data_IF_458163581518
#
_entry.id   IF_458163581518
#
_cell.length_a   1.000
_cell.length_b   1.000
_cell.length_c   1.000
_cell.angle_alpha   90.00
_cell.angle_beta   90.00
_cell.angle_gamma   90.00
#
_symmetry.space_group_name_H-M   'P 1'
#
loop_
_entity.id
_entity.type
_entity.pdbx_description
1 polymer ?
#
# COMPACT_ATOMS: atom_id res chain seq x y z
N UNK A 1 -13.21 15.73 -28.65
CA UNK A 1 -12.53 15.66 -28.39
C UNK A 1 -12.51 14.92 -26.51
N UNK A 2 -13.96 14.97 -26.78
CA UNK A 2 -14.25 14.79 -24.96
C UNK A 2 -14.04 12.42 -25.24
N UNK A 3 -14.35 12.34 -26.21
CA UNK A 3 -14.25 11.00 -26.74
C UNK A 3 -13.16 10.12 -26.47
N UNK A 4 -12.01 10.70 -26.43
CA UNK A 4 -10.41 10.38 -26.84
C UNK A 4 -10.07 9.44 -25.11
N UNK A 5 -10.32 10.85 -24.06
CA UNK A 5 -10.31 10.21 -22.32
C UNK A 5 -10.77 9.17 -21.87
N UNK A 6 -11.75 8.76 -22.35
CA UNK A 6 -12.99 7.56 -21.58
C UNK A 6 -12.55 6.20 -22.01
N UNK A 7 -11.42 6.50 -23.10
CA UNK A 7 -10.92 4.96 -23.94
C UNK A 7 -9.17 4.74 -23.03
N UNK A 8 -9.01 5.73 -22.51
CA UNK A 8 -7.53 5.31 -21.93
C UNK A 8 -7.46 4.87 -20.16
N UNK A 9 -8.70 5.07 -19.56
CA UNK A 9 -9.07 4.43 -18.23
C UNK A 9 -9.66 2.83 -18.73
N UNK A 10 -10.32 2.77 -19.74
CA UNK A 10 -10.86 1.27 -20.06
C UNK A 10 -9.59 0.37 -20.64
N UNK A 11 -8.62 0.44 -20.81
CA UNK A 11 -7.66 0.28 -21.31
C UNK A 11 -6.78 -0.48 -19.84
N UNK A 12 -6.65 0.49 -18.82
CA UNK A 12 -5.79 -0.15 -17.48
C UNK A 12 -6.18 -0.60 -16.99
N UNK A 13 -7.88 -1.00 -16.79
CA UNK A 13 -8.29 -2.37 -16.51
C UNK A 13 -8.53 -3.51 -16.96
N UNK A 14 -8.01 -3.87 -18.46
CA UNK A 14 -7.89 -4.60 -19.06
C UNK A 14 -6.64 -5.23 -18.81
N UNK A 15 -5.42 -4.46 -18.83
CA UNK A 15 -4.49 -5.08 -18.41
C UNK A 15 -3.77 -5.84 -17.38
N UNK A 16 -4.74 -5.54 -15.97
CA UNK A 16 -4.74 -5.97 -15.19
C UNK A 16 -5.45 -7.75 -15.10
N UNK A 17 -5.69 -7.91 -15.74
CA UNK A 17 -6.79 -9.10 -16.02
C UNK A 17 -6.17 -10.60 -16.76
N UNK A 18 -4.85 -9.71 -17.59
CA UNK A 18 -4.42 -11.53 -18.16
C UNK A 18 -2.77 -11.85 -17.63
N UNK A 19 -2.97 -11.45 -16.00
CA UNK A 19 -2.20 -12.41 -14.99
C UNK A 19 -2.70 -13.69 -14.52
N UNK A 20 -3.63 -14.83 -14.93
CA UNK A 20 -4.19 -15.77 -14.54
C UNK A 20 -4.69 -16.49 -15.42
N UNK A 21 -4.22 -17.25 -16.05
CA UNK A 21 -4.64 -18.72 -16.37
C UNK A 21 -3.41 -19.44 -17.33
N UNK A 22 -2.12 -19.12 -17.47
CA UNK A 22 -1.13 -20.23 -18.03
C UNK A 22 -0.15 -20.93 -16.58
N UNK A 23 -0.68 -22.22 -16.57
CA UNK A 23 -0.21 -23.58 -16.25
C UNK A 23 0.23 -23.20 -14.90
N UNK A 24 0.23 -22.23 -14.20
CA UNK A 24 1.16 -22.03 -13.29
C UNK A 24 0.48 -22.74 -11.61
N UNK A 25 -0.23 -23.57 -12.09
CA UNK A 25 -0.94 -24.04 -10.90
C UNK A 25 0.16 -25.31 -9.64
N UNK A 26 0.96 -26.06 -10.66
CA UNK A 26 1.78 -27.44 -9.92
C UNK A 26 3.06 -26.59 -10.23
N UNK A 27 3.66 -25.41 -10.25
CA UNK A 27 5.11 -24.74 -10.07
C UNK A 27 5.81 -25.69 -8.53
N UNK A 28 6.83 -25.90 -8.77
CA UNK A 28 7.50 -25.82 -7.54
C UNK A 28 7.69 -24.97 -6.39
N UNK A 29 7.97 -23.92 -6.97
CA UNK A 29 7.43 -22.56 -5.91
C UNK A 29 6.42 -22.07 -5.33
N UNK A 30 5.35 -22.79 -5.60
CA UNK A 30 3.38 -22.67 -5.31
C UNK A 30 3.36 -23.59 -4.42
N UNK A 31 4.18 -24.98 -4.51
CA UNK A 31 4.18 -26.29 -3.70
C UNK A 31 4.88 -25.70 -2.28
N UNK A 32 6.14 -24.83 -2.56
CA UNK A 32 6.94 -24.45 -1.23
C UNK A 32 6.32 -23.41 -0.22
N UNK A 33 5.65 -22.42 -1.26
CA UNK A 33 4.59 -21.47 -0.56
C UNK A 33 3.82 -22.09 0.21
N UNK A 34 3.08 -22.82 -0.72
CA UNK A 34 2.02 -23.38 0.78
C UNK A 34 2.57 -24.17 1.80
N UNK A 35 3.48 -24.63 1.62
CA UNK A 35 4.38 -25.68 2.53
C UNK A 35 4.27 -24.41 4.14
N UNK A 36 5.21 -23.61 3.63
CA UNK A 36 5.47 -22.67 4.22
C UNK A 36 4.38 -21.88 5.37
N UNK A 37 3.31 -21.80 4.21
CA UNK A 37 1.95 -21.20 4.94
C UNK A 37 1.42 -21.93 5.93
N UNK A 38 1.39 -23.47 5.50
CA UNK A 38 0.83 -24.20 6.55
C UNK A 38 1.67 -24.57 7.95
N UNK A 39 3.35 -24.73 7.75
CA UNK A 39 3.67 -23.98 9.10
C UNK A 39 3.54 -22.94 9.78
N UNK A 40 3.58 -21.99 8.71
CA UNK A 40 3.27 -20.61 9.68
C UNK A 40 1.89 -20.35 10.38
N UNK A 41 0.66 -21.09 9.71
CA UNK A 41 -0.52 -21.27 10.49
C UNK A 41 -0.22 -21.94 11.98
N UNK A 42 0.45 -23.22 11.24
CA UNK A 42 0.46 -24.50 12.28
C UNK A 42 1.02 -23.75 13.30
N UNK A 43 2.33 -23.03 13.50
CA UNK A 43 3.15 -22.04 14.35
C UNK A 43 1.71 -21.10 15.32
N UNK A 44 1.23 -20.54 14.27
CA UNK A 44 0.45 -19.36 14.99
C UNK A 44 -0.73 -20.19 16.13
N UNK A 45 -1.10 -21.27 15.57
CA UNK A 45 -2.59 -21.79 16.73
C UNK A 45 -2.28 -22.26 17.65
N UNK A 46 -0.69 -22.76 17.47
CA UNK A 46 0.23 -23.39 18.70
C UNK A 46 0.67 -21.85 19.55
N UNK A 47 1.04 -20.73 19.40
CA UNK A 47 1.53 -19.84 20.08
C UNK A 47 0.27 -19.16 20.85
N UNK A 48 -1.07 -19.68 20.52
CA UNK A 48 -2.34 -18.98 21.47
C UNK A 48 -2.87 -20.13 22.67
N UNK A 49 -1.67 -21.35 22.50
CA UNK A 49 -2.18 -22.04 23.77
C UNK A 49 -3.64 -21.97 24.36
N UNK A 50 -4.65 -22.40 23.03
CA UNK A 50 -6.07 -23.19 23.10
C UNK A 50 -5.96 -23.52 24.30
N UNK A 51 -7.21 -23.79 24.86
CA UNK A 51 -8.06 -24.78 25.27
C UNK A 51 -9.00 -25.88 24.85
N UNK A 52 -9.39 -26.70 24.87
CA UNK A 52 -10.00 -27.52 23.93
C UNK A 52 -11.29 -26.89 23.76
N UNK A 53 -11.93 -26.23 25.18
CA UNK A 53 -13.09 -25.66 24.06
C UNK A 53 -13.20 -24.69 23.01
N UNK A 54 -12.04 -23.76 23.36
CA UNK A 54 -11.74 -22.75 22.70
C UNK A 54 -11.11 -23.25 21.23
N UNK A 55 -10.68 -24.29 20.97
CA UNK A 55 -10.10 -25.12 19.82
C UNK A 55 -11.44 -25.53 18.87
N UNK A 56 -12.81 -25.69 19.60
CA UNK A 56 -13.75 -26.74 19.38
C UNK A 56 -14.85 -25.29 18.76
N UNK A 57 -14.79 -24.37 19.37
CA UNK A 57 -15.53 -23.57 19.14
C UNK A 57 -14.85 -22.40 17.94
N UNK A 58 -13.50 -22.61 17.62
CA UNK A 58 -13.05 -21.57 16.31
C UNK A 58 -13.02 -22.83 15.37
N UNK A 59 -12.58 -23.80 15.60
CA UNK A 59 -13.19 -24.98 13.97
C UNK A 59 -14.81 -24.81 13.78
N UNK A 60 -15.94 -24.58 15.00
CA UNK A 60 -16.69 -24.26 14.51
C UNK A 60 -17.26 -23.14 13.70
N UNK A 61 -16.51 -21.97 13.97
CA UNK A 61 -16.47 -20.98 13.20
C UNK A 61 -16.13 -21.10 12.13
N UNK A 62 -14.78 -21.63 11.94
CA UNK A 62 -13.69 -21.80 10.96
C UNK A 62 -14.90 -22.49 9.50
N UNK A 63 -15.79 -23.65 9.99
CA UNK A 63 -16.43 -24.46 9.15
C UNK A 63 -17.68 -23.47 8.46
N UNK A 64 -18.24 -23.03 9.54
CA UNK A 64 -19.09 -22.32 8.97
C UNK A 64 -18.72 -21.34 7.92
N UNK A 65 -17.64 -19.99 8.35
CA UNK A 65 -16.93 -19.51 7.57
C UNK A 65 -16.70 -19.88 5.81
N UNK A 66 -16.13 -21.31 6.43
CA UNK A 66 -15.67 -21.95 4.69
C UNK A 66 -16.95 -21.96 3.99
N UNK A 67 -17.87 -22.79 4.61
CA UNK A 67 -19.02 -23.21 3.54
C UNK A 67 -19.93 -21.74 2.70
N UNK A 68 -19.59 -20.55 3.76
CA UNK A 68 -20.11 -19.11 3.28
C UNK A 68 -18.97 -18.50 2.20
N UNK A 69 -17.89 -19.00 2.39
CA UNK A 69 -17.07 -18.92 1.10
C UNK A 69 -17.40 -19.47 -0.19
N UNK A 70 -17.64 -20.99 0.15
CA UNK A 70 -17.90 -21.55 -0.93
C UNK A 70 -19.00 -21.15 -1.90
N UNK A 71 -20.20 -20.85 -0.88
CA UNK A 71 -21.88 -20.86 -1.69
C UNK A 71 -21.29 -19.11 -2.55
N UNK A 72 -20.23 -18.53 -1.79
CA UNK A 72 -20.29 -16.78 -1.90
C UNK A 72 -19.53 -17.22 -3.04
N UNK A 73 -17.88 -18.11 -3.58
CA UNK A 73 -17.44 -17.89 -4.31
C UNK A 73 -18.41 -18.72 -6.01
N UNK A 74 -19.00 -19.40 -5.34
CA UNK A 74 -19.97 -20.25 -6.94
C UNK A 74 -20.52 -18.83 -7.53
N UNK A 75 -21.12 -18.12 -6.69
CA UNK A 75 -22.18 -17.26 -7.38
C UNK A 75 -20.84 -16.26 -7.73
N UNK A 76 -20.26 -15.28 -7.17
CA UNK A 76 -19.04 -14.56 -7.49
C UNK A 76 -18.78 -15.22 -8.76
N UNK A 77 -18.17 -16.58 -9.41
CA UNK A 77 -17.66 -16.64 -10.47
C UNK A 77 -18.80 -16.67 -11.53
N UNK A 78 -19.77 -17.03 -11.47
CA UNK A 78 -21.05 -16.68 -12.42
C UNK A 78 -21.76 -15.26 -12.83
N UNK A 79 -21.24 -14.27 -12.06
CA UNK A 79 -21.87 -13.43 -12.05
C UNK A 79 -20.60 -12.44 -12.58
N UNK A 80 -19.35 -12.84 -12.78
CA UNK A 80 -17.65 -12.21 -12.85
C UNK A 80 -17.68 -12.77 -14.32
N UNK A 81 -17.85 -14.30 -14.56
CA UNK A 81 -18.53 -14.73 -16.11
C UNK A 81 -19.28 -13.94 -16.84
N UNK A 82 -20.39 -13.18 -16.16
CA UNK A 82 -21.53 -12.46 -17.52
C UNK A 82 -21.16 -11.21 -17.57
N UNK A 83 -20.24 -10.74 -16.34
CA UNK A 83 -19.54 -9.40 -16.33
C UNK A 83 -18.65 -9.22 -17.63
N UNK A 84 -17.57 -10.54 -17.09
CA UNK A 84 -16.91 -10.66 -18.39
C UNK A 84 -17.54 -10.98 -19.85
N UNK A 85 -18.79 -11.34 -20.15
CA UNK A 85 -18.95 -11.58 -21.43
C UNK A 85 -19.68 -10.32 -22.01
N UNK A 86 -20.52 -9.72 -20.80
CA UNK A 86 -20.58 -8.37 -21.36
C UNK A 86 -19.95 -7.18 -22.00
N UNK A 87 -18.68 -6.79 -20.94
CA UNK A 87 -17.02 -6.39 -21.57
C UNK A 87 -17.11 -6.98 -22.83
N UNK A 88 -16.38 -7.64 -22.85
CA UNK A 88 -16.25 -8.23 -24.26
C UNK A 88 -17.45 -8.00 -25.19
N UNK A 89 -18.73 -8.09 -25.17
CA UNK A 89 -19.51 -7.46 -26.38
C UNK A 89 -19.64 -5.89 -26.57
N UNK A 90 -19.40 -5.57 -25.30
CA UNK A 90 -18.90 -4.12 -25.35
C UNK A 90 -17.79 -3.82 -26.22
N UNK A 91 -16.19 -4.26 -25.64
CA UNK A 91 -15.53 -4.16 -26.35
C UNK A 91 -15.86 -4.38 -28.12
N UNK A 92 -15.78 -5.48 -28.37
CA UNK A 92 -16.67 -5.66 -29.66
C UNK A 92 -16.55 -4.42 -30.61
N UNK A 93 -18.45 -4.77 -30.25
CA UNK A 93 -19.36 -3.03 -30.78
C UNK A 93 -18.32 -1.71 -31.15
N UNK A 94 -17.24 -1.28 -30.17
CA UNK A 94 -16.15 -0.42 -30.11
C UNK A 94 -14.76 -0.37 -30.69
N UNK A 95 -14.56 -1.81 -31.08
CA UNK A 95 -14.01 -2.26 -31.91
C UNK A 95 -14.14 -2.16 -33.67
N UNK A 96 -15.06 -2.26 -33.65
CA UNK A 96 -16.20 -2.57 -34.79
C UNK A 96 -16.53 -1.06 -35.54
N UNK A 97 -16.07 -0.24 -34.47
CA UNK A 97 -16.72 1.30 -34.82
C UNK A 97 -18.38 1.36 -35.28
N UNK A 98 -19.27 0.38 -34.14
CA UNK A 98 -20.46 0.61 -33.98
C UNK A 98 -20.67 1.22 -32.82
N UNK A 99 -22.22 2.08 -32.50
CA UNK A 99 -22.22 2.45 -31.14
C UNK A 99 -22.81 1.07 -30.42
N UNK A 100 -22.50 1.06 -29.09
CA UNK A 100 -22.54 0.01 -28.81
C UNK A 100 -24.30 0.36 -28.08
N UNK A 101 -24.85 -0.75 -28.19
CA UNK A 101 -26.31 -1.15 -27.85
C UNK A 101 -26.86 -0.23 -26.32
N UNK A 102 -27.54 1.11 -25.82
CA UNK A 102 -27.76 1.77 -24.93
C UNK A 102 -28.20 0.57 -23.53
N UNK A 103 -28.78 -0.73 -23.86
CA UNK A 103 -28.86 -1.61 -22.92
C UNK A 103 -27.99 -2.54 -22.54
N UNK A 104 -26.86 -2.46 -23.42
CA UNK A 104 -25.47 -3.56 -23.28
C UNK A 104 -24.69 -2.93 -22.15
N UNK A 105 -24.65 -1.46 -21.94
CA UNK A 105 -23.77 -0.82 -21.31
C UNK A 105 -24.51 -0.60 -20.02
N UNK A 106 -25.65 -0.37 -19.76
CA UNK A 106 -26.39 -0.56 -18.56
C UNK A 106 -26.28 -2.09 -17.65
N UNK A 107 -26.00 -3.30 -18.62
CA UNK A 107 -25.99 -4.35 -18.20
C UNK A 107 -24.85 -4.19 -17.73
N UNK A 108 -23.47 -4.29 -18.14
CA UNK A 108 -22.61 -4.38 -17.50
C UNK A 108 -22.27 -3.37 -16.37
N UNK A 109 -22.71 -2.43 -16.53
CA UNK A 109 -22.95 -1.46 -15.12
C UNK A 109 -23.42 -2.49 -13.95
N UNK A 110 -24.48 -2.86 -14.01
CA UNK A 110 -25.31 -3.52 -13.19
C UNK A 110 -24.86 -4.59 -12.89
N UNK A 111 -23.92 -5.49 -13.38
CA UNK A 111 -23.04 -6.36 -13.21
C UNK A 111 -22.01 -6.09 -12.30
N UNK A 112 -21.31 -5.04 -12.83
CA UNK A 112 -20.30 -4.80 -12.01
C UNK A 112 -20.51 -4.30 -10.45
N UNK A 113 -21.46 -3.39 -10.17
CA UNK A 113 -22.20 -3.16 -9.35
C UNK A 113 -22.55 -4.16 -8.40
N UNK A 114 -23.42 -5.55 -8.92
CA UNK A 114 -23.41 -6.32 -8.36
C UNK A 114 -22.22 -7.11 -7.45
N UNK A 115 -21.09 -6.89 -8.22
CA UNK A 115 -19.85 -7.73 -8.02
C UNK A 115 -19.14 -6.96 -7.09
N UNK A 116 -19.35 -5.58 -6.87
CA UNK A 116 -18.63 -4.90 -5.69
C UNK A 116 -20.05 -4.97 -4.24
N UNK A 117 -21.05 -4.86 -4.90
CA UNK A 117 -21.60 -5.50 -3.75
C UNK A 117 -21.63 -6.50 -2.53
N UNK A 118 -21.59 -7.81 -3.72
CA UNK A 118 -21.44 -8.92 -3.09
C UNK A 118 -20.12 -9.55 -2.11
N UNK A 119 -18.84 -8.28 -3.05
CA UNK A 119 -17.54 -8.21 -2.14
C UNK A 119 -17.74 -7.47 -0.74
N UNK A 120 -18.30 -6.51 -0.80
CA UNK A 120 -19.08 -5.84 0.51
C UNK A 120 -19.76 -6.92 1.96
N UNK A 121 -20.87 -7.37 1.18
CA UNK A 121 -21.45 -8.89 2.12
C UNK A 121 -20.36 -9.74 2.58
N UNK A 122 -19.28 -10.14 1.30
CA UNK A 122 -18.62 -11.12 1.97
C UNK A 122 -17.60 -10.29 2.95
N UNK A 123 -17.57 -9.29 2.90
CA UNK A 123 -16.60 -8.84 4.34
C UNK A 123 -17.10 -8.24 5.53
N UNK A 124 -18.58 -8.27 5.16
CA UNK A 124 -19.09 -8.26 6.10
C UNK A 124 -19.18 -9.29 7.19
N UNK A 125 -19.45 -10.57 6.23
CA UNK A 125 -19.44 -11.85 6.92
C UNK A 125 -18.06 -12.54 7.53
N UNK A 126 -16.92 -11.76 6.53
CA UNK A 126 -15.16 -12.18 7.26
C UNK A 126 -15.49 -11.78 8.43
N UNK A 127 -15.40 -10.14 8.69
CA UNK A 127 -15.34 -9.07 10.46
C UNK A 127 -16.23 -9.74 11.51
N UNK A 128 -17.47 -10.95 11.20
CA UNK A 128 -18.25 -10.87 12.21
C UNK A 128 -17.78 -12.32 12.69
N UNK A 129 -17.01 -13.18 11.78
CA UNK A 129 -16.35 -14.33 12.35
C UNK A 129 -15.27 -14.19 12.40
N UNK A 130 -14.47 -13.17 12.58
CA UNK A 130 -13.41 -12.62 13.20
C UNK A 130 -13.50 -11.95 14.45
N UNK A 131 -14.41 -11.17 14.87
CA UNK A 131 -15.04 -10.85 16.51
C UNK A 131 -15.29 -11.62 16.92
N UNK A 132 -16.19 -12.91 16.43
CA UNK A 132 -16.61 -14.06 17.06
C UNK A 132 -15.79 -15.08 17.38
N UNK A 133 -14.34 -15.23 16.67
CA UNK A 133 -13.23 -16.25 17.19
C UNK A 133 -12.24 -14.95 18.19
N UNK A 134 -12.54 -13.79 17.92
CA UNK A 134 -11.48 -12.74 18.90
C UNK A 134 -12.15 -13.08 20.60
N UNK A 135 -14.14 -13.15 20.60
CA UNK A 135 -14.49 -13.30 21.47
C UNK A 135 -14.18 -14.78 22.43
N UNK A 136 -13.82 -15.46 21.50
CA UNK A 136 -13.65 -17.09 22.04
C UNK A 136 -11.99 -17.01 23.24
N UNK A 137 -10.99 -16.03 22.47
CA UNK A 137 -10.16 -16.02 23.15
C UNK A 137 -9.92 -14.74 24.42
N UNK A 138 -9.29 -15.58 25.36
CA UNK A 138 -8.63 -14.47 26.54
C UNK A 138 -8.16 -13.15 26.16
N UNK A 139 -8.19 -11.93 26.82
CA UNK A 139 -7.26 -10.97 26.22
C UNK A 139 -6.03 -11.27 26.10
N UNK A 140 -5.34 -11.73 26.85
CA UNK A 140 -3.68 -12.65 26.28
C UNK A 140 -3.75 -13.21 25.06
N UNK A 141 -4.32 -13.78 24.64
CA UNK A 141 -4.07 -14.55 23.53
C UNK A 141 -4.75 -13.59 22.10
N UNK A 142 -5.67 -12.80 22.44
CA UNK A 142 -5.94 -11.70 21.65
C UNK A 142 -4.95 -10.45 21.22
N UNK A 143 -4.25 -10.34 22.28
CA UNK A 143 -3.04 -9.51 21.67
C UNK A 143 -1.87 -10.30 20.68
N UNK A 144 -1.68 -11.84 21.01
CA UNK A 144 -0.88 -12.69 20.44
C UNK A 144 -1.53 -12.74 19.04
N UNK A 145 -2.88 -12.98 18.78
CA UNK A 145 -3.39 -13.34 17.54
C UNK A 145 -3.65 -11.97 16.71
N UNK A 146 -3.95 -11.04 17.05
CA UNK A 146 -3.44 -9.36 16.86
C UNK A 146 -2.25 -8.89 15.70
N UNK A 147 -1.14 -9.59 16.89
CA UNK A 147 -0.09 -9.34 16.67
C UNK A 147 1.25 -10.27 16.70
N UNK A 148 0.97 -11.68 16.06
CA UNK A 148 1.52 -12.90 16.49
C UNK A 148 3.05 -12.87 16.51
N UNK A 149 3.81 -13.53 17.38
CA UNK A 149 5.34 -12.81 17.05
C UNK A 149 5.92 -13.99 16.05
N UNK A 150 7.36 -13.46 15.14
CA UNK A 150 8.06 -14.24 14.29
C UNK A 150 7.66 -15.01 14.17
N UNK A 151 7.09 -16.20 13.21
CA UNK A 151 6.16 -17.55 13.39
C UNK A 151 7.25 -18.34 12.72
N UNK A 152 8.43 -17.87 12.38
CA UNK A 152 9.31 -18.74 12.01
C UNK A 152 10.53 -18.84 13.21
N UNK A 153 9.94 -19.73 14.35
CA UNK A 153 10.85 -19.98 15.09
C UNK A 153 11.63 -20.93 15.04
N UNK A 154 13.27 -20.61 14.80
CA UNK A 154 14.07 -21.96 14.11
C UNK A 154 14.26 -22.69 14.99
N UNK A 155 14.04 -24.80 14.95
CA UNK A 155 14.00 -25.35 15.87
C UNK A 155 15.29 -25.39 16.46
N UNK A 156 14.87 -25.80 18.30
CA UNK A 156 16.14 -25.32 18.74
C UNK A 156 17.24 -26.21 18.67
N UNK A 157 18.33 -26.25 18.56
CA UNK A 157 19.58 -26.74 17.50
C UNK A 157 19.52 -26.61 15.96
N UNK A 158 18.91 -25.37 15.49
CA UNK A 158 19.54 -25.02 13.82
C UNK A 158 20.52 -24.36 14.17
N UNK A 159 21.53 -24.11 14.15
CA UNK A 159 22.87 -23.64 14.08
C UNK A 159 23.21 -22.57 12.84
N UNK A 160 22.64 -23.08 11.90
CA UNK A 160 22.71 -22.41 10.81
C UNK A 160 21.45 -21.50 9.95
N UNK A 161 21.04 -21.34 10.38
CA UNK A 161 19.61 -20.47 10.09
C UNK A 161 20.08 -19.30 9.45
N UNK A 162 19.90 -18.91 7.84
CA UNK A 162 20.04 -18.13 7.11
C UNK A 162 20.09 -16.53 7.37
N UNK A 163 19.20 -16.25 8.35
CA UNK A 163 18.63 -14.71 9.06
C UNK A 163 19.33 -14.31 10.33
N UNK A 164 20.13 -14.86 10.55
CA UNK A 164 21.17 -13.86 11.35
C UNK A 164 21.69 -13.38 10.46
N UNK A 165 21.00 -11.86 9.91
CA UNK A 165 21.66 -10.97 9.05
C UNK A 165 23.07 -10.92 9.54
N UNK A 166 23.99 -11.53 8.90
CA UNK A 166 25.69 -10.93 9.37
C UNK A 166 25.72 -9.59 9.55
N UNK A 167 25.93 -9.08 10.80
CA UNK A 167 26.13 -7.93 10.98
C UNK A 167 27.55 -7.48 9.91
N UNK A 168 27.16 -6.66 9.03
CA UNK A 168 27.94 -6.35 8.09
C UNK A 168 28.43 -5.17 9.01
N UNK A 169 29.65 -5.88 9.81
CA UNK A 169 30.88 -4.75 9.94
C UNK A 169 30.94 -3.86 9.11
N UNK A 170 30.41 -2.42 9.34
CA UNK A 170 30.97 -1.55 8.83
C UNK A 170 32.36 -1.60 8.97
N UNK A 171 33.31 -2.52 7.97
CA UNK A 171 34.95 -1.81 8.44
C UNK A 171 34.75 -0.57 7.45
N UNK A 172 34.85 0.57 8.70
CA UNK A 172 35.20 1.97 7.76
C UNK A 172 36.24 1.60 6.82
N UNK A 173 36.26 2.16 5.82
CA UNK A 173 37.27 2.67 4.62
C UNK A 173 37.68 3.80 5.15
N UNK A 174 38.93 3.78 5.68
CA UNK A 174 39.67 5.42 6.57
C UNK A 174 40.74 5.13 5.38
N UNK A 175 40.22 5.96 3.72
CA UNK A 175 41.34 6.74 3.08
C UNK A 175 40.62 7.97 2.42
N UNK A 176 41.54 9.07 2.48
CA UNK A 176 40.53 10.07 2.03
C UNK A 176 41.11 11.37 3.39
N UNK A 177 42.34 11.70 3.72
CA UNK A 177 42.86 12.85 4.31
C UNK A 177 43.49 13.85 2.94
N UNK A 178 43.11 14.72 2.76
CA UNK A 178 42.67 15.95 1.99
C UNK A 178 41.77 16.47 1.36
N UNK A 179 40.81 17.19 2.34
CA UNK A 179 40.39 18.72 2.24
C UNK A 179 39.65 18.73 3.70
N UNK A 180 39.81 20.18 3.74
CA UNK A 180 39.23 19.92 5.17
C UNK A 180 37.60 20.03 5.30
N UNK A 181 37.20 18.95 5.76
CA UNK A 181 35.69 18.62 5.94
C UNK A 181 35.44 19.57 7.55
N UNK A 182 34.57 20.71 7.39
CA UNK A 182 34.38 21.08 8.52
C UNK A 182 33.14 19.70 9.30
N UNK A 183 33.60 19.48 9.71
CA UNK A 183 33.04 18.65 10.64
C UNK A 183 32.03 19.20 11.91
N UNK A 184 31.73 20.36 10.84
CA UNK A 184 30.22 21.17 11.63
C UNK A 184 28.80 20.01 11.41
N UNK A 185 27.94 19.56 11.90
CA UNK A 185 26.79 18.87 11.68
C UNK A 185 26.67 19.04 10.50
N UNK A 186 25.69 18.28 9.70
CA UNK A 186 26.18 17.99 8.44
C UNK A 186 24.58 19.25 8.15
N UNK A 187 23.65 19.20 9.23
CA UNK A 187 22.93 20.29 9.06
C UNK A 187 23.09 21.64 8.70
N UNK A 188 24.19 21.80 9.38
CA UNK A 188 24.66 23.67 9.71
C UNK A 188 25.11 23.75 8.30
N UNK A 189 25.85 23.09 7.57
CA UNK A 189 26.41 23.07 6.22
C UNK A 189 25.25 23.48 4.84
N UNK A 190 24.51 22.19 5.37
CA UNK A 190 23.44 22.39 4.06
C UNK A 190 22.21 23.32 4.47
N UNK A 191 22.15 23.62 5.71
CA UNK A 191 21.60 24.88 6.82
C UNK A 191 21.97 26.21 5.79
N UNK A 192 23.33 26.45 5.59
CA UNK A 192 24.28 27.57 5.14
C UNK A 192 23.77 27.74 3.99
N UNK A 193 24.34 26.65 2.73
CA UNK A 193 23.54 26.96 1.19
C UNK A 193 22.44 27.27 0.96
N UNK A 194 21.36 26.73 1.71
CA UNK A 194 20.00 27.05 1.52
C UNK A 194 19.74 28.51 2.16
N UNK A 195 20.44 28.85 3.04
CA UNK A 195 20.21 30.37 3.68
C UNK A 195 20.41 31.27 2.21
N UNK A 196 21.98 31.30 1.70
CA UNK A 196 22.80 31.64 0.43
C UNK A 196 21.75 31.77 -0.81
N UNK A 197 20.74 30.29 -0.46
CA UNK A 197 19.99 31.05 -1.88
C UNK A 197 19.24 31.69 -1.43
N UNK A 198 18.14 31.67 -0.41
CA UNK A 198 17.27 32.43 -0.64
C UNK A 198 17.78 33.90 -0.54
N UNK A 199 18.85 34.58 -0.04
CA UNK A 199 19.35 35.63 -0.14
C UNK A 199 19.53 36.07 -1.34
N UNK A 200 19.93 35.20 -2.38
CA UNK A 200 20.15 35.67 -3.88
C UNK A 200 19.09 35.48 -4.88
N UNK A 201 17.80 34.98 -3.85
CA UNK A 201 16.80 35.25 -5.01
C UNK A 201 15.99 36.39 -4.59
N UNK A 202 16.29 37.06 -3.02
CA UNK A 202 16.06 38.42 -3.11
C UNK A 202 16.44 39.57 -3.56
N UNK A 203 18.00 39.24 -4.13
CA UNK A 203 19.14 40.04 -4.73
C UNK A 203 18.80 40.50 -6.05
N UNK A 204 18.06 39.24 -6.89
CA UNK A 204 18.50 39.11 -8.33
C UNK A 204 17.17 40.11 -8.68
N UNK A 205 17.33 40.90 -10.25
CA UNK A 205 16.35 41.61 -10.46
C UNK A 205 15.06 40.81 -11.01
N UNK A 206 14.02 41.36 -10.90
CA UNK A 206 13.00 41.12 -11.16
C UNK A 206 12.68 39.81 -12.25
N UNK A 207 12.99 40.33 -13.66
CA UNK A 207 12.72 39.27 -15.06
C UNK A 207 13.70 38.13 -14.04
N UNK A 208 15.05 38.50 -13.95
CA UNK A 208 15.81 37.06 -13.63
C UNK A 208 15.18 36.49 -12.85
N UNK A 209 14.71 36.93 -11.51
CA UNK A 209 13.92 36.11 -10.43
C UNK A 209 12.78 35.32 -11.27
N UNK A 210 11.47 35.94 -12.24
CA UNK A 210 10.47 35.58 -12.09
C UNK A 210 11.09 33.67 -13.48
N UNK A 211 11.91 33.77 -14.31
CA UNK A 211 12.85 33.06 -14.94
C UNK A 211 13.27 31.90 -13.75
N UNK A 212 14.11 32.46 -13.02
CA UNK A 212 14.34 31.51 -11.84
C UNK A 212 13.77 30.50 -10.98
N UNK A 213 12.39 31.25 -10.83
CA UNK A 213 11.67 30.63 -9.67
C UNK A 213 10.75 29.81 -10.73
N UNK A 214 10.50 29.60 -12.21
CA UNK A 214 9.98 28.54 -12.85
C UNK A 214 11.04 27.32 -12.98
N UNK A 215 12.40 27.59 -13.25
CA UNK A 215 13.31 26.53 -13.04
C UNK A 215 13.67 25.65 -11.98
N UNK A 216 13.49 26.72 -10.51
CA UNK A 216 13.27 26.34 -9.31
C UNK A 216 11.92 25.09 -9.38
N UNK A 217 11.06 26.29 -9.63
CA UNK A 217 9.93 24.89 -9.48
C UNK A 217 9.87 23.99 -10.81
N UNK A 218 10.29 23.71 -11.91
CA UNK A 218 10.57 22.48 -12.77
C UNK A 218 11.70 21.53 -12.09
N UNK A 219 12.63 22.00 -11.38
CA UNK A 219 13.63 20.91 -10.56
C UNK A 219 13.13 20.60 -9.85
N UNK A 220 12.07 21.18 -9.15
CA UNK A 220 11.43 20.30 -7.72
C UNK A 220 10.19 19.66 -8.26
N UNK A 221 9.60 19.62 -9.27
CA UNK A 221 8.49 18.42 -9.63
C UNK A 221 9.62 17.14 -10.37
N UNK A 222 11.00 17.73 -10.70
CA UNK A 222 11.40 16.18 -11.36
C UNK A 222 11.72 15.91 -9.91
N UNK A 223 12.78 16.55 -9.24
CA UNK A 223 12.96 15.46 -8.09
C UNK A 223 11.95 14.88 -7.44
N UNK A 224 10.66 15.19 -7.24
CA UNK A 224 9.12 14.61 -6.88
C UNK A 224 9.25 13.61 -7.52
N UNK A 225 9.03 13.78 -9.12
CA UNK A 225 8.84 13.03 -9.54
C UNK A 225 9.95 11.49 -9.62
N UNK A 226 11.33 11.37 -9.16
CA UNK A 226 12.05 10.99 -8.80
C UNK A 226 12.00 10.13 -7.42
N UNK A 227 11.44 10.71 -6.71
CA UNK A 227 11.46 10.04 -5.32
C UNK A 227 10.22 9.36 -5.02
N UNK A 228 8.80 9.76 -5.89
CA UNK A 228 7.45 9.64 -5.80
C UNK A 228 7.26 7.96 -6.12
N UNK A 229 8.23 7.64 -7.70
CA UNK A 229 8.00 6.46 -8.17
C UNK A 229 7.00 6.39 -9.13
N UNK A 230 5.78 6.27 -8.71
CA UNK A 230 4.80 6.36 -9.32
C UNK A 230 4.50 7.46 -10.17
N UNK A 231 4.94 8.60 -9.68
CA UNK A 231 4.98 10.24 -9.80
C UNK A 231 3.56 10.23 -9.22
N UNK A 232 3.62 11.97 -9.07
CA UNK A 232 2.11 12.93 -8.78
C UNK A 232 1.13 12.64 -9.92
N UNK A 233 0.07 13.18 -9.48
CA UNK A 233 -1.04 13.17 -10.57
C UNK A 233 -0.80 14.60 -10.89
N UNK A 234 -1.85 15.04 -11.85
CA UNK A 234 -1.62 16.45 -12.38
C UNK A 234 -2.05 17.05 -11.63
N UNK A 235 -2.87 16.87 -10.80
CA UNK A 235 -4.27 18.18 -9.84
C UNK A 235 -2.94 18.05 -8.51
N UNK A 236 -2.45 17.30 -8.40
CA UNK A 236 -0.80 17.00 -7.33
C UNK A 236 0.48 18.11 -7.78
N UNK A 237 0.13 18.04 -8.81
CA UNK A 237 1.26 18.99 -9.63
C UNK A 237 0.93 20.49 -9.39
N UNK A 238 0.10 20.73 -9.65
CA UNK A 238 -0.68 21.90 -9.84
C UNK A 238 -0.74 22.24 -8.10
N UNK A 239 -1.28 21.57 -7.24
CA UNK A 239 -0.88 22.11 -6.21
C UNK A 239 0.21 22.31 -5.35
N UNK A 240 1.28 21.70 -5.67
CA UNK A 240 2.32 21.59 -5.13
C UNK A 240 3.57 22.89 -6.06
N UNK A 241 3.51 22.91 -7.40
CA UNK A 241 3.80 24.20 -7.98
C UNK A 241 3.18 25.63 -7.49
N UNK A 242 1.98 25.39 -7.11
CA UNK A 242 1.08 27.03 -6.53
C UNK A 242 2.10 27.17 -4.96
N UNK A 243 2.00 26.33 -4.48
CA UNK A 243 2.38 26.13 -2.86
C UNK A 243 4.25 26.68 -3.57
N UNK A 244 4.83 26.15 -3.87
CA UNK A 244 6.16 26.40 -3.78
C UNK A 244 6.68 27.64 -4.38
N UNK A 245 5.68 28.28 -5.50
CA UNK A 245 5.12 29.52 -6.11
C UNK A 245 4.90 30.36 -4.83
N UNK A 246 4.21 30.59 -4.34
CA UNK A 246 3.72 31.14 -3.27
C UNK A 246 5.02 31.46 -2.41
N UNK A 247 5.91 30.18 -1.64
CA UNK A 247 7.07 30.47 -0.74
C UNK A 247 8.33 31.11 -1.40
N UNK A 248 8.28 31.17 -3.10
CA UNK A 248 9.60 31.97 -3.36
C UNK A 248 8.96 33.55 -3.63
N UNK A 249 7.45 33.36 -3.73
CA UNK A 249 7.08 35.30 -3.42
C UNK A 249 7.16 35.46 -2.13
N UNK A 250 7.09 35.03 -1.16
CA UNK A 250 7.11 35.33 0.46
C UNK A 250 8.15 35.79 0.53
N UNK A 251 9.44 35.22 -0.08
CA UNK A 251 11.34 35.08 0.24
C UNK A 251 11.25 36.41 -0.34
N UNK A 252 10.99 36.33 -1.57
CA UNK A 252 11.49 37.94 -2.46
C UNK A 252 10.54 38.82 -1.71
N UNK A 253 9.15 39.39 -1.24
CA UNK A 253 8.80 40.17 -1.02
C UNK A 253 8.88 40.53 1.01
N UNK A 254 9.39 39.63 1.79
CA UNK A 254 9.76 39.95 3.05
C UNK A 254 10.60 41.08 2.64
N UNK A 255 10.28 41.98 4.28
CA UNK A 255 11.62 42.79 4.49
C UNK A 255 12.92 42.71 5.26
N UNK A 256 13.71 42.99 4.78
CA UNK A 256 14.81 42.22 5.29
C UNK A 256 15.30 42.04 6.76
N UNK A 257 14.79 43.20 7.80
CA UNK A 257 14.48 42.73 9.34
C UNK A 257 13.82 41.58 9.70
N UNK A 258 12.56 41.40 9.23
CA UNK A 258 12.01 40.33 8.95
C UNK A 258 12.43 39.43 8.24
N UNK A 259 12.95 38.81 7.13
CA UNK A 259 13.37 37.84 6.55
C UNK A 259 14.65 37.19 7.34
N UNK A 260 15.85 38.01 8.43
CA UNK A 260 16.55 37.38 8.99
C UNK A 260 16.12 37.28 9.95
N UNK A 261 14.65 37.28 10.91
CA UNK A 261 14.18 36.67 11.58
C UNK A 261 13.49 35.66 11.11
N UNK A 262 12.93 35.11 10.12
CA UNK A 262 11.95 34.11 9.42
C UNK A 262 13.23 32.91 8.48
N UNK A 263 14.21 33.15 8.02
CA UNK A 263 14.96 32.50 7.00
C UNK A 263 15.24 31.37 7.43
N UNK A 264 15.37 30.80 8.87
CA UNK A 264 15.42 29.54 9.03
C UNK A 264 13.89 28.82 8.98
N UNK A 265 12.70 29.37 9.52
CA UNK A 265 11.23 28.99 9.00
C UNK A 265 11.31 28.98 7.55
N UNK A 266 11.47 29.84 6.80
CA UNK A 266 11.06 30.15 5.20
C UNK A 266 12.36 29.22 4.62
N UNK A 267 13.46 29.01 4.74
CA UNK A 267 14.35 27.48 4.59
C UNK A 267 13.64 26.43 4.94
N UNK A 268 12.81 26.47 5.67
CA UNK A 268 12.22 25.14 6.41
C UNK A 268 11.67 24.90 5.53
N UNK A 269 10.09 25.81 5.41
CA UNK A 269 9.11 26.25 4.24
C UNK A 269 9.98 25.52 2.82
N UNK A 270 10.90 26.48 2.64
CA UNK A 270 11.49 25.87 1.11
C UNK A 270 11.83 24.64 1.03
N UNK A 271 12.66 23.96 1.94
CA UNK A 271 12.64 22.28 1.91
C UNK A 271 11.36 21.46 2.30
N UNK A 272 10.73 22.06 3.14
CA UNK A 272 10.09 21.99 3.72
C UNK A 272 8.81 20.58 3.02
N UNK A 273 9.05 19.38 3.69
CA UNK A 273 8.06 18.30 3.34
C UNK A 273 6.76 18.47 2.44
N UNK A 274 6.61 18.05 1.55
CA UNK A 274 6.23 17.41 0.83
C UNK A 274 6.18 15.35 1.11
N UNK A 275 5.95 15.40 2.31
CA UNK A 275 6.26 13.65 2.31
C UNK A 275 4.68 13.94 4.12
N UNK A 276 5.75 13.90 4.54
CA UNK A 276 4.85 13.82 5.99
C UNK A 276 3.47 14.68 6.06
N UNK A 277 2.55 15.60 5.74
CA UNK A 277 1.42 15.82 5.22
C UNK A 277 0.54 15.60 4.35
N UNK A 278 0.67 15.62 3.30
CA UNK A 278 0.83 14.92 2.17
C UNK A 278 0.40 13.24 2.01
N UNK A 279 1.53 12.67 2.38
CA UNK A 279 1.62 11.69 3.02
C UNK A 279 0.93 11.44 4.01
N UNK A 280 0.49 12.27 5.31
CA UNK A 280 -0.72 11.78 6.32
C UNK A 280 -1.77 11.64 5.47
N UNK A 281 -2.30 12.70 4.68
CA UNK A 281 -3.48 12.73 3.71
C UNK A 281 -3.40 11.76 2.98
N UNK A 282 -2.63 11.03 2.17
CA UNK A 282 -2.33 9.91 1.66
C UNK A 282 -2.32 8.99 1.78
N UNK A 283 -1.67 8.95 3.60
CA UNK A 283 -1.47 7.52 4.52
C UNK A 283 -2.88 7.58 5.23
N UNK A 284 -3.59 9.13 5.21
CA UNK A 284 -5.39 8.55 5.60
C UNK A 284 -6.10 7.65 4.06
N UNK A 285 -5.76 8.48 2.93
CA UNK A 285 -6.48 7.94 1.91
C UNK A 285 -5.88 6.67 1.55
N UNK A 286 -4.60 6.36 1.83
CA UNK A 286 -3.94 4.93 2.16
C UNK A 286 -4.72 3.98 3.10
N UNK A 287 -4.39 4.63 3.79
CA UNK A 287 -5.20 3.85 5.22
C UNK A 287 -6.83 3.37 5.36
N UNK A 288 -7.41 4.50 4.41
CA UNK A 288 -8.77 4.18 4.60
C UNK A 288 -9.20 2.96 3.49
N UNK A 289 -8.48 3.62 2.55
CA UNK A 289 -8.33 2.40 1.61
C UNK A 289 -7.65 0.85 1.48
N UNK A 290 -6.63 1.26 2.48
CA UNK A 290 -5.91 0.08 3.42
C UNK A 290 -6.98 -0.64 4.41
N UNK A 291 -7.56 -0.10 4.92
CA UNK A 291 -8.64 -0.33 6.10
C UNK A 291 -9.80 -1.37 4.87
N UNK A 292 -10.51 -0.39 3.85
CA UNK A 292 -11.06 -1.08 2.92
C UNK A 292 -10.34 -2.77 2.23
N UNK A 293 -8.85 -2.22 1.91
CA UNK A 293 -8.30 -3.63 1.65
C UNK A 293 -7.50 -4.60 2.73
N UNK A 294 -7.65 -4.58 3.55
CA UNK A 294 -7.56 -5.35 5.23
C UNK A 294 -8.60 -5.55 5.71
N UNK A 295 -9.73 -6.14 5.17
CA UNK A 295 -10.76 -6.34 5.70
C UNK A 295 -10.55 -7.87 6.65
N UNK A 296 -9.37 -8.24 6.10
CA UNK A 296 -8.61 -9.56 6.73
C UNK A 296 -7.83 -9.08 7.31
N UNK A 297 -8.24 -9.32 8.83
CA UNK A 297 -6.74 -8.84 10.20
C UNK A 297 -6.19 -10.25 9.90
N UNK A 298 -5.57 -10.37 11.05
CA UNK A 298 -4.28 -11.59 11.34
C UNK A 298 -5.51 -13.10 11.48
N UNK A 299 -5.93 -12.62 12.20
CA UNK A 299 -7.45 -13.80 12.70
C UNK A 299 -8.09 -14.34 11.26
N UNK A 300 -8.60 -13.70 10.57
CA UNK A 300 -8.56 -13.93 8.70
C UNK A 300 -7.83 -14.42 7.88
N UNK A 301 -6.70 -14.02 8.31
CA UNK A 301 -5.52 -14.41 7.21
C UNK A 301 -5.36 -15.93 7.97
N UNK A 302 -5.51 -16.25 9.28
CA UNK A 302 -4.46 -17.46 9.67
C UNK A 302 -5.68 -18.44 10.06
N UNK A 303 -6.98 -18.01 10.66
CA UNK A 303 -7.82 -18.96 11.14
C UNK A 303 -8.86 -19.51 10.34
N UNK A 304 -9.31 -18.00 9.56
CA UNK A 304 -10.80 -18.96 8.72
C UNK A 304 -9.99 -18.97 7.18
N UNK A 305 -8.93 -19.33 6.89
CA UNK A 305 -8.40 -19.54 5.75
C UNK A 305 -8.74 -21.28 5.95
N UNK A 306 -9.34 -22.16 4.81
CA UNK A 306 -9.32 -23.14 4.35
C UNK A 306 -8.09 -24.32 4.65
N UNK A 307 -6.90 -24.01 4.86
CA UNK A 307 -5.59 -24.60 4.92
C UNK A 307 -5.92 -24.63 6.23
N UNK A 308 -6.27 -23.81 7.24
CA UNK A 308 -6.39 -23.88 8.87
C UNK A 308 -7.44 -24.77 9.50
N UNK A 309 -8.34 -25.58 8.44
CA UNK A 309 -9.48 -26.90 8.97
C UNK A 309 -8.89 -27.93 9.10
N UNK A 310 -7.44 -28.57 8.31
CA UNK A 310 -7.38 -29.41 8.37
C UNK A 310 -6.14 -29.22 9.91
N UNK A 311 -5.66 -28.34 9.94
CA UNK A 311 -4.92 -28.23 11.19
C UNK A 311 -5.85 -28.46 12.38
N UNK A 312 -6.20 -27.06 12.75
CA UNK A 312 -7.57 -27.45 13.56
C UNK A 312 -7.87 -28.83 14.29
N UNK A 313 -8.15 -29.40 13.46
CA UNK A 313 -8.78 -30.64 13.54
C UNK A 313 -7.80 -31.68 13.95
N UNK A 314 -6.53 -31.74 13.47
CA UNK A 314 -5.45 -32.69 14.35
C UNK A 314 -5.21 -31.94 15.60
N UNK A 315 -5.32 -30.80 16.02
CA UNK A 315 -5.21 -30.24 17.06
C UNK A 315 -6.45 -30.79 18.00
N UNK A 316 -7.84 -30.74 17.47
CA UNK A 316 -8.54 -31.38 17.58
C UNK A 316 -8.94 -32.73 18.47
N UNK A 317 -8.55 -33.45 17.39
CA UNK A 317 -8.40 -35.36 17.61
C UNK A 317 -7.38 -35.88 18.01
N UNK A 318 -6.18 -34.84 17.57
CA UNK A 318 -4.84 -35.72 17.85
C UNK A 318 -3.99 -35.27 19.41
N UNK A 319 -5.02 -34.66 20.12
CA UNK A 319 -4.59 -34.53 21.80
C UNK A 319 -5.04 -34.98 22.52
#
# INVERSE_FOLDING_TARGET
>A
MKKVITLGILCLFLLGFWKTSYGYEDSPLKKLQEKKRKILIYNYIRSLELTPKQLFQIYSIAITHHRQRMAFQKEYKEVEKQTKEAFWKLKKALLDGEDPPKKLGGRASNLEHKLKDMRQEFQEILRYHQEEILDVLTEKQRKIALTPPPLYIAPKGFKHWPHKKRKRGHKGKKAGEGQGRYEGNSQEAVNFQGIQLLQKLRSMEEEKFEKTKEELIQKRMAFLRQKMGKGLTEKEKEIEKQRFSKVLDEIRNLPDKKFEKKKFSLLKKFRYQGLDAMERDLAKIRAKWSQQKNVENTVGKFLLREDCLEILKRFYYGS
#
